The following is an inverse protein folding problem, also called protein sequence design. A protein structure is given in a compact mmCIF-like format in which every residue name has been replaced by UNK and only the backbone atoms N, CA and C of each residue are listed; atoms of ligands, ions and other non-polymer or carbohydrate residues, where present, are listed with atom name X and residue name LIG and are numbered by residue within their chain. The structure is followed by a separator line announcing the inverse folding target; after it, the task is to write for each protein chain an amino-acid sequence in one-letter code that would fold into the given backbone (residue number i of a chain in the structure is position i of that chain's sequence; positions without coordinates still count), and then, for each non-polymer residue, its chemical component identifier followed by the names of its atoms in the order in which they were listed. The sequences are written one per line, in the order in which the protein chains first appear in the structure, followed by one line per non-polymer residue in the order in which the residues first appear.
data_IF_966407782570
#
_entry.id   IF_966407782570
#
_cell.length_a   1.000
_cell.length_b   1.000
_cell.length_c   1.000
_cell.angle_alpha   90.00
_cell.angle_beta   90.00
_cell.angle_gamma   90.00
#
_symmetry.space_group_name_H-M   'P 1'
#
loop_
_entity.id
_entity.type
_entity.pdbx_description
1 polymer ?
#
# COMPACT_ATOMS: atom_id res chain seq x y z
N UNK A 1 8.70 19.14 18.23
CA UNK A 1 9.69 19.36 19.41
C UNK A 1 8.58 18.89 20.37
N UNK A 2 7.53 19.67 20.51
CA UNK A 2 6.32 19.28 21.87
C UNK A 2 6.27 18.30 22.03
N UNK A 3 5.99 17.33 21.16
CA UNK A 3 5.96 15.88 21.49
C UNK A 3 6.98 15.01 21.87
N UNK A 4 8.23 15.06 22.07
CA UNK A 4 8.93 14.74 22.55
C UNK A 4 9.35 15.33 24.10
N UNK A 5 8.80 16.40 24.38
CA UNK A 5 9.01 17.17 25.99
C UNK A 5 7.98 16.13 26.44
N UNK A 6 6.32 15.88 26.02
CA UNK A 6 5.44 15.34 26.63
C UNK A 6 5.70 13.51 27.26
N UNK A 7 6.95 12.93 25.84
CA UNK A 7 7.09 11.66 26.23
C UNK A 7 8.29 11.45 27.55
N UNK A 8 8.96 12.79 27.73
CA UNK A 8 10.16 12.74 29.01
C UNK A 8 9.79 13.18 29.92
N UNK A 9 8.54 13.59 30.00
CA UNK A 9 7.33 13.69 31.38
C UNK A 9 7.05 13.11 31.88
N UNK A 10 6.30 12.03 31.20
CA UNK A 10 5.80 10.84 31.25
C UNK A 10 6.45 9.81 32.09
N UNK A 11 7.38 9.78 31.28
CA UNK A 11 8.79 8.65 31.87
C UNK A 11 9.23 9.20 33.09
N UNK A 12 9.55 10.31 33.36
CA UNK A 12 9.92 11.15 34.73
C UNK A 12 8.87 10.82 35.77
N UNK A 13 7.44 10.37 35.71
CA UNK A 13 6.26 10.55 36.69
C UNK A 13 6.63 8.93 37.02
N UNK A 14 6.89 8.08 35.84
CA UNK A 14 7.02 6.69 36.29
C UNK A 14 7.93 6.33 37.22
N UNK A 15 9.20 6.96 36.81
CA UNK A 15 10.01 6.34 37.96
C UNK A 15 10.41 7.34 38.64
N UNK A 16 9.86 8.30 39.11
CA UNK A 16 9.62 8.43 40.65
C UNK A 16 8.41 8.21 41.88
N UNK A 17 7.85 7.13 40.90
CA UNK A 17 6.63 6.58 41.71
C UNK A 17 6.41 5.21 41.58
N UNK A 18 7.61 4.73 42.16
CA UNK A 18 7.62 2.89 41.61
C UNK A 18 6.14 2.05 42.29
N UNK A 19 5.89 2.47 43.55
CA UNK A 19 4.53 1.93 44.48
C UNK A 19 3.53 2.42 43.70
N UNK A 20 3.28 2.98 42.86
CA UNK A 20 1.81 3.87 42.41
C UNK A 20 1.40 2.18 41.32
N UNK A 21 -0.14 2.15 42.16
CA UNK A 21 -0.74 0.95 41.69
C UNK A 21 -1.40 1.21 40.58
N UNK A 22 -0.95 -0.22 39.51
CA UNK A 22 -1.86 0.07 37.56
C UNK A 22 -2.89 1.05 37.80
N UNK A 23 -3.38 0.72 38.37
CA UNK A 23 -4.90 2.07 38.47
C UNK A 23 -4.58 3.10 38.34
N UNK A 24 -3.42 4.14 38.60
CA UNK A 24 -2.65 5.12 39.15
C UNK A 24 -2.14 5.55 37.95
N UNK A 25 -1.52 4.94 36.99
CA UNK A 25 -0.67 4.88 36.16
C UNK A 25 -1.49 4.67 34.93
N UNK A 26 -2.30 4.05 34.63
CA UNK A 26 -3.69 4.14 34.11
C UNK A 26 -4.57 5.72 33.88
N UNK A 27 -4.55 6.34 34.94
CA UNK A 27 -5.06 7.69 35.11
C UNK A 27 -3.77 8.74 34.67
N UNK A 28 -3.15 8.56 35.09
CA UNK A 28 -1.69 9.66 34.66
C UNK A 28 -1.28 9.24 32.96
N UNK A 29 -1.90 8.22 32.14
CA UNK A 29 -1.96 8.07 30.80
C UNK A 29 -2.89 8.84 30.14
N UNK A 30 -4.02 8.83 31.03
CA UNK A 30 -5.57 9.63 30.28
C UNK A 30 -5.27 11.35 30.32
N UNK A 31 -4.19 11.70 31.35
CA UNK A 31 -4.22 12.65 31.82
C UNK A 31 -3.48 13.83 30.96
N UNK A 32 -2.99 13.24 29.58
CA UNK A 32 -1.94 13.61 28.64
C UNK A 32 -2.52 13.70 27.46
N UNK A 33 -3.35 12.81 27.29
CA UNK A 33 -4.52 13.05 25.87
C UNK A 33 -5.12 14.24 26.09
N UNK A 34 -4.34 15.42 25.11
CA UNK A 34 -4.68 16.58 24.93
C UNK A 34 -5.60 16.71 24.02
N UNK A 35 -6.71 17.58 24.40
CA UNK A 35 -7.89 17.41 23.79
C UNK A 35 -7.87 17.38 22.04
N UNK A 36 -8.28 16.25 21.26
CA UNK A 36 -7.82 16.29 20.01
C UNK A 36 -9.47 16.73 19.47
N UNK A 37 -9.09 18.26 19.09
CA UNK A 37 -10.41 18.67 18.35
C UNK A 37 -11.45 17.46 17.87
N UNK A 38 -12.49 17.52 17.95
CA UNK A 38 -13.25 16.34 17.49
C UNK A 38 -12.97 17.13 15.48
N UNK A 39 -11.78 15.50 14.55
CA UNK A 39 -11.83 16.22 13.44
C UNK A 39 -13.14 15.75 12.62
N UNK A 40 -13.76 16.86 12.22
CA UNK A 40 -14.76 17.62 11.32
C UNK A 40 -14.74 15.97 10.11
N UNK A 41 -15.36 14.53 10.14
CA UNK A 41 -15.32 14.04 9.49
C UNK A 41 -15.83 15.17 7.96
N UNK A 42 -15.45 15.14 7.05
CA UNK A 42 -15.77 15.43 5.88
C UNK A 42 -16.64 14.51 5.70
N UNK A 43 -18.11 14.26 6.00
CA UNK A 43 -18.88 13.66 5.33
C UNK A 43 -18.96 13.53 3.97
N UNK A 44 -18.71 12.35 3.47
CA UNK A 44 -18.79 12.00 1.93
C UNK A 44 -19.96 12.60 1.45
N UNK A 45 -19.97 14.14 0.97
CA UNK A 45 -21.20 14.51 0.25
C UNK A 45 -22.37 13.42 -0.63
N UNK A 46 -23.03 13.25 0.18
CA UNK A 46 -24.45 12.81 -0.55
C UNK A 46 -24.25 13.03 -2.10
N UNK A 47 -24.09 11.86 -2.28
CA UNK A 47 -24.37 12.26 -3.98
C UNK A 47 -25.61 12.50 -4.43
N UNK A 48 -25.73 13.85 -4.57
CA UNK A 48 -27.37 14.00 -4.68
C UNK A 48 -27.84 13.21 -5.81
N UNK A 49 -29.13 12.08 -5.75
CA UNK A 49 -29.60 11.44 -7.49
C UNK A 49 -29.67 12.68 -8.09
N UNK A 50 -29.16 12.97 -9.18
CA UNK A 50 -29.14 13.55 -10.37
C UNK A 50 -30.50 13.42 -11.00
N UNK A 51 -31.29 13.99 -10.62
CA UNK A 51 -32.60 13.74 -10.79
C UNK A 51 -33.10 14.59 -12.32
N UNK A 52 -32.87 14.14 -13.03
CA UNK A 52 -33.02 14.89 -14.61
C UNK A 52 -34.20 14.68 -14.81
N UNK A 53 -35.12 15.15 -14.47
CA UNK A 53 -36.53 15.66 -14.51
C UNK A 53 -35.95 16.22 -15.78
N UNK A 54 -36.66 15.01 -17.26
CA UNK A 54 -36.57 15.73 -18.03
C UNK A 54 -37.92 16.41 -18.79
N UNK A 55 -37.70 17.94 -18.43
CA UNK A 55 -39.57 18.05 -19.10
C UNK A 55 -39.35 18.18 -20.55
N UNK A 56 -39.88 17.09 -21.26
CA UNK A 56 -40.49 16.81 -22.53
C UNK A 56 -40.69 17.75 -23.34
N UNK A 57 -40.35 18.67 -24.59
CA UNK A 57 -40.44 19.40 -25.15
C UNK A 57 -42.10 18.39 -26.03
N UNK A 58 -43.11 19.02 -25.96
CA UNK A 58 -44.35 19.24 -26.57
C UNK A 58 -43.93 18.67 -27.81
N UNK A 59 -43.98 17.68 -28.69
CA UNK A 59 -43.53 17.60 -29.86
C UNK A 59 -44.58 17.94 -30.51
N UNK A 60 -45.08 18.84 -32.15
CA UNK A 60 -45.71 19.22 -32.99
C UNK A 60 -45.80 17.97 -34.14
N UNK A 61 -46.75 17.47 -34.34
CA UNK A 61 -46.67 15.97 -34.99
C UNK A 61 -46.31 16.46 -36.88
N UNK A 62 -45.15 15.73 -36.37
CA UNK A 62 -44.51 15.75 -37.86
C UNK A 62 -43.51 14.46 -38.17
N UNK A 63 -44.08 12.77 -38.47
CA UNK A 63 -42.78 11.76 -38.46
C UNK A 63 -41.80 12.01 -39.01
N UNK A 64 -40.77 11.96 -38.54
CA UNK A 64 -39.40 11.33 -38.92
C UNK A 64 -38.69 10.37 -38.32
N UNK A 65 -38.53 9.60 -39.56
CA UNK A 65 -38.06 8.24 -39.12
C UNK A 65 -36.29 8.35 -38.16
N UNK A 66 -36.50 8.37 -36.65
CA UNK A 66 -35.60 8.31 -36.52
C UNK A 66 -34.63 7.00 -36.49
N UNK A 67 -33.26 7.48 -36.65
CA UNK A 67 -32.15 6.52 -36.90
C UNK A 67 -32.03 5.66 -35.65
N UNK A 68 -32.01 4.24 -35.46
CA UNK A 68 -31.60 3.56 -34.74
C UNK A 68 -30.17 3.33 -34.22
N UNK A 69 -29.82 4.42 -34.43
CA UNK A 69 -27.89 4.43 -34.27
C UNK A 69 -27.63 5.23 -33.25
N UNK A 70 -28.82 6.25 -32.73
CA UNK A 70 -28.54 7.30 -31.94
C UNK A 70 -28.81 6.93 -30.54
N UNK A 71 -29.17 5.56 -29.71
CA UNK A 71 -29.40 5.02 -28.97
C UNK A 71 -27.99 4.54 -28.33
N UNK A 72 -26.99 3.57 -29.34
CA UNK A 72 -25.96 2.91 -29.29
C UNK A 72 -24.89 3.93 -28.81
N UNK A 73 -24.64 4.99 -29.11
CA UNK A 73 -23.19 6.23 -28.80
C UNK A 73 -23.60 6.71 -27.40
N UNK A 74 -24.76 6.64 -26.56
CA UNK A 74 -24.88 7.20 -25.52
C UNK A 74 -24.14 5.77 -24.16
N UNK A 75 -24.65 4.31 -24.85
CA UNK A 75 -23.82 3.64 -24.13
C UNK A 75 -22.37 3.50 -23.94
N UNK A 76 -22.20 3.74 -24.80
CA UNK A 76 -20.42 3.74 -25.25
C UNK A 76 -19.87 4.74 -24.37
N UNK A 77 -20.42 6.18 -24.62
CA UNK A 77 -19.89 6.80 -23.70
C UNK A 77 -19.70 6.88 -22.03
N UNK A 78 -21.05 5.79 -21.80
CA UNK A 78 -20.54 6.02 -20.08
C UNK A 78 -19.68 4.48 -19.91
N UNK A 79 -19.25 4.12 -20.63
CA UNK A 79 -18.58 3.07 -20.24
C UNK A 79 -17.07 3.24 -20.49
N UNK A 80 -16.60 4.33 -21.22
CA UNK A 80 -15.56 4.92 -21.31
C UNK A 80 -14.95 5.94 -20.23
N UNK A 81 -16.69 6.42 -19.59
CA UNK A 81 -15.83 7.91 -18.38
C UNK A 81 -15.58 6.54 -17.02
N UNK A 82 -15.43 5.50 -16.80
CA UNK A 82 -15.19 4.86 -15.86
C UNK A 82 -13.57 4.32 -15.68
N UNK A 83 -12.60 4.95 -16.83
CA UNK A 83 -11.33 4.50 -17.11
C UNK A 83 -10.33 5.44 -16.01
N UNK A 84 -10.84 6.32 -15.52
CA UNK A 84 -9.51 7.08 -14.91
C UNK A 84 -9.77 7.13 -12.94
N UNK A 85 -10.51 5.89 -12.39
CA UNK A 85 -10.58 5.89 -11.45
C UNK A 85 -8.83 5.38 -11.17
N UNK A 86 -8.14 6.12 -9.99
CA UNK A 86 -7.02 5.36 -9.26
C UNK A 86 -7.30 4.07 -8.78
N UNK A 87 -6.62 2.63 -9.37
CA UNK A 87 -6.61 1.60 -9.18
C UNK A 87 -6.94 1.29 -7.26
N UNK A 88 -8.27 0.94 -6.98
CA UNK A 88 -7.98 0.29 -5.62
C UNK A 88 -6.66 -0.47 -4.70
N UNK A 89 -5.76 -0.96 -5.74
CA UNK A 89 -4.26 -1.55 -5.40
C UNK A 89 -3.91 -0.40 -5.14
N UNK A 90 -3.92 0.65 -5.39
CA UNK A 90 -2.67 1.43 -5.19
C UNK A 90 -2.57 1.92 -3.54
N UNK A 91 -3.01 2.50 -3.13
CA UNK A 91 -3.34 2.80 -1.83
C UNK A 91 -2.95 1.48 -0.96
N UNK A 92 -3.65 0.12 -1.52
CA UNK A 92 -3.68 -1.04 -0.44
C UNK A 92 -1.74 -1.52 -0.68
N UNK A 93 -0.99 -1.46 -1.91
CA UNK A 93 -0.07 -1.52 -1.99
C UNK A 93 0.69 -0.43 -0.67
N UNK A 94 0.46 1.14 -0.89
CA UNK A 94 1.13 1.64 0.00
C UNK A 94 0.72 0.90 1.68
N UNK A 95 -0.35 1.09 2.31
CA UNK A 95 -0.24 0.16 3.00
C UNK A 95 0.19 -1.01 3.67
N UNK A 96 0.46 -1.71 2.59
CA UNK A 96 1.05 -2.91 2.92
C UNK A 96 2.55 -2.40 3.10
N UNK A 97 2.83 -1.85 2.62
CA UNK A 97 4.10 -1.11 2.23
C UNK A 97 5.18 -1.02 4.26
N UNK A 98 3.99 0.02 4.22
CA UNK A 98 3.89 0.48 6.19
C UNK A 98 4.11 0.17 6.50
N UNK A 99 2.89 -0.80 6.66
CA UNK A 99 2.78 -1.98 7.64
C UNK A 99 3.69 -3.16 7.86
N UNK A 100 4.58 -3.62 6.83
CA UNK A 100 5.81 -5.04 6.42
C UNK A 100 6.91 -3.71 7.09
N UNK A 101 6.89 -2.17 7.27
CA UNK A 101 7.87 -1.80 7.37
C UNK A 101 7.94 -1.58 9.50
N UNK A 102 6.81 -1.05 9.68
CA UNK A 102 6.62 -1.13 11.00
C UNK A 102 6.84 -2.82 11.75
N UNK A 103 6.08 -3.51 11.18
CA UNK A 103 6.20 -5.09 11.82
C UNK A 103 7.82 -5.49 11.81
N UNK A 104 8.16 -5.41 10.43
CA UNK A 104 9.34 -6.22 10.27
C UNK A 104 10.51 -5.37 10.60
N UNK A 105 10.58 -4.47 10.01
CA UNK A 105 12.19 -3.67 10.26
C UNK A 105 12.71 -3.88 11.40
N UNK A 106 11.71 -3.29 12.98
CA UNK A 106 12.25 -3.65 14.15
C UNK A 106 12.68 -4.80 14.45
N UNK A 107 11.79 -5.78 14.19
CA UNK A 107 12.08 -7.46 14.17
C UNK A 107 13.45 -8.24 14.03
N UNK A 108 13.65 -7.31 12.45
CA UNK A 108 14.62 -7.79 11.76
C UNK A 108 15.68 -7.29 12.43
N UNK A 109 16.40 -6.10 11.88
CA UNK A 109 17.61 -4.82 11.85
C UNK A 109 18.31 -5.06 12.49
N UNK A 110 17.86 -5.39 14.17
CA UNK A 110 18.92 -5.92 15.32
C UNK A 110 20.14 -6.84 14.40
N UNK A 111 18.99 -8.32 13.94
CA UNK A 111 20.20 -9.42 13.35
C UNK A 111 20.69 -9.40 12.28
N UNK A 112 20.43 -8.36 11.67
CA UNK A 112 20.95 -8.36 9.99
C UNK A 112 21.34 -7.28 9.50
N UNK A 113 22.10 -6.31 10.65
CA UNK A 113 23.07 -4.80 10.79
C UNK A 113 23.86 -4.46 9.69
N UNK A 114 24.82 -5.84 9.49
CA UNK A 114 26.20 -5.91 9.12
C UNK A 114 25.51 -6.28 7.45
N UNK A 115 24.82 -6.68 7.50
CA UNK A 115 24.36 -7.39 5.86
C UNK A 115 23.52 -5.80 5.18
N UNK A 116 22.88 -5.31 6.08
CA UNK A 116 21.84 -3.91 5.42
C UNK A 116 23.05 -2.81 5.24
N UNK A 117 24.58 -3.05 5.82
CA UNK A 117 25.56 -1.80 5.67
C UNK A 117 26.46 -2.30 4.65
N UNK A 118 26.12 -3.46 4.41
CA UNK A 118 26.80 -4.40 2.88
C UNK A 118 25.95 -3.72 1.90
N UNK A 119 24.52 -4.09 1.95
CA UNK A 119 24.11 -4.11 1.04
C UNK A 119 24.07 -2.04 0.75
N UNK A 120 23.99 -1.21 1.43
CA UNK A 120 24.49 0.57 1.72
C UNK A 120 25.83 0.48 0.81
N UNK A 121 26.33 -0.17 1.61
CA UNK A 121 28.18 0.62 0.86
C UNK A 121 28.24 0.02 -0.49
N UNK A 122 27.40 -1.08 -1.00
CA UNK A 122 27.66 -1.59 -2.58
C UNK A 122 27.16 -0.92 -3.46
N UNK A 123 27.84 -0.35 -4.55
CA UNK A 123 27.21 0.83 -5.65
C UNK A 123 26.34 0.29 -5.77
N UNK A 124 26.74 -0.98 -6.55
CA UNK A 124 25.65 -1.72 -7.29
C UNK A 124 24.48 -1.86 -6.66
N UNK A 125 23.90 -1.42 -6.21
CA UNK A 125 22.92 -1.66 -4.82
C UNK A 125 22.40 -0.31 -4.99
N UNK A 126 22.67 1.23 -4.79
CA UNK A 126 22.27 2.24 -4.52
C UNK A 126 21.21 2.32 -5.74
N UNK A 127 20.12 2.74 -4.90
CA UNK A 127 18.44 3.21 -5.86
C UNK A 127 18.68 4.05 -7.06
N UNK A 128 19.61 4.76 -7.21
CA UNK A 128 20.20 6.08 -8.39
C UNK A 128 21.22 5.01 -9.35
N UNK A 129 21.69 3.57 -8.57
CA UNK A 129 22.38 3.08 -9.79
C UNK A 129 21.84 2.73 -11.50
N UNK A 130 22.61 3.13 -12.29
CA UNK A 130 22.14 3.61 -13.61
C UNK A 130 21.34 1.71 -14.39
N UNK A 131 22.27 0.65 -13.55
CA UNK A 131 22.10 -0.59 -13.58
C UNK A 131 22.16 -1.66 -12.86
N UNK A 132 21.53 -1.60 -11.48
CA UNK A 132 21.65 -1.77 -10.35
C UNK A 132 21.79 -3.94 -10.45
N UNK A 133 22.34 -4.61 -10.45
CA UNK A 133 22.89 -6.27 -10.46
C UNK A 133 22.11 -6.38 -9.07
N UNK A 134 20.57 -6.45 -9.38
CA UNK A 134 19.30 -6.62 -8.45
C UNK A 134 19.99 -8.67 -7.82
N UNK A 135 20.58 -9.14 -8.85
CA UNK A 135 20.92 -10.70 -8.27
C UNK A 135 21.75 -10.01 -7.45
N UNK A 136 23.17 -9.79 -7.00
CA UNK A 136 23.77 -9.35 -6.34
C UNK A 136 23.17 -8.75 -5.08
N UNK A 137 22.23 -7.74 -5.29
CA UNK A 137 22.01 -7.01 -3.86
C UNK A 137 21.13 -7.55 -3.09
N UNK A 138 19.86 -8.48 -4.10
CA UNK A 138 18.90 -9.41 -3.36
C UNK A 138 19.87 -10.58 -2.61
N UNK A 139 20.81 -11.16 -3.02
CA UNK A 139 22.11 -11.50 -2.61
C UNK A 139 22.07 -11.26 -1.02
N UNK A 140 22.72 -10.17 -0.74
CA UNK A 140 23.08 -9.51 0.35
C UNK A 140 22.32 -9.13 1.12
N UNK A 141 20.63 -8.95 1.01
CA UNK A 141 19.61 -8.69 1.87
C UNK A 141 18.50 -10.01 1.63
N UNK A 142 19.13 -11.36 1.64
CA UNK A 142 18.26 -12.18 1.40
C UNK A 142 18.16 -12.52 2.81
N UNK A 143 18.45 -12.94 3.71
CA UNK A 143 18.40 -13.13 5.09
C UNK A 143 17.66 -12.32 5.86
N UNK A 144 17.74 -10.82 5.63
CA UNK A 144 17.05 -9.78 6.45
C UNK A 144 15.97 -10.01 5.70
N UNK A 145 15.61 -10.26 4.29
CA UNK A 145 13.96 -10.16 3.34
C UNK A 145 13.38 -11.52 4.18
N UNK A 146 14.09 -12.45 4.29
CA UNK A 146 13.44 -14.14 4.30
C UNK A 146 12.75 -13.52 6.15
N UNK A 147 13.35 -12.48 6.88
CA UNK A 147 13.00 -12.20 8.13
C UNK A 147 12.11 -11.54 8.20
N UNK A 148 11.43 -10.53 7.22
CA UNK A 148 10.47 -9.57 6.82
C UNK A 148 9.46 -10.32 6.90
N UNK A 149 9.70 -11.35 5.68
CA UNK A 149 8.44 -12.54 5.34
C UNK A 149 8.06 -13.38 6.21
N UNK A 150 8.83 -13.53 7.53
CA UNK A 150 8.49 -14.30 8.72
C UNK A 150 7.47 -13.47 9.63
N UNK A 151 8.26 -12.38 9.63
CA UNK A 151 8.00 -11.48 10.73
C UNK A 151 6.43 -11.10 10.19
N UNK A 152 5.90 -10.77 9.17
CA UNK A 152 4.58 -10.54 8.97
C UNK A 152 3.57 -12.05 8.39
N UNK A 153 4.22 -12.85 8.85
CA UNK A 153 3.35 -14.42 8.74
C UNK A 153 3.08 -14.50 7.40
N UNK A 154 4.28 -14.40 6.19
CA UNK A 154 4.12 -14.80 4.82
C UNK A 154 5.25 -15.87 4.62
N UNK A 155 5.86 -16.21 5.35
CA UNK A 155 6.65 -17.42 5.35
C UNK A 155 5.97 -19.06 5.66
N UNK A 156 5.78 -19.48 4.55
CA UNK A 156 5.25 -20.91 4.56
C UNK A 156 6.45 -22.38 5.71
N UNK A 157 5.69 -22.91 6.20
CA UNK A 157 6.58 -24.35 6.97
C UNK A 157 7.79 -24.34 5.84
N UNK A 158 8.17 -24.56 4.42
CA UNK A 158 8.59 -25.30 3.51
C UNK A 158 9.37 -24.14 3.15
N UNK A 159 9.46 -22.78 3.84
CA UNK A 159 10.60 -21.53 3.77
C UNK A 159 9.92 -20.95 2.23
N UNK A 160 9.10 -21.17 1.92
CA UNK A 160 8.66 -20.43 1.11
C UNK A 160 7.56 -19.39 1.29
N UNK A 161 7.18 -18.14 0.15
CA UNK A 161 6.38 -17.50 0.33
C UNK A 161 4.76 -17.85 0.27
N UNK A 162 4.35 -17.05 1.30
CA UNK A 162 2.75 -17.67 1.25
C UNK A 162 1.54 -16.49 0.37
N UNK A 163 2.04 -16.51 -1.11
CA UNK A 163 1.44 -16.08 -2.27
C UNK A 163 -0.23 -15.45 -1.65
N UNK A 164 -0.95 -16.89 -1.09
CA UNK A 164 -2.51 -16.88 -0.45
C UNK A 164 -2.48 -15.98 0.84
N UNK A 165 -1.80 -16.43 1.64
CA UNK A 165 -1.56 -15.01 3.16
C UNK A 165 -1.53 -13.98 2.80
N UNK A 166 -0.45 -13.61 1.63
CA UNK A 166 0.12 -12.11 1.36
C UNK A 166 -1.81 -11.39 0.55
N UNK A 167 -1.78 -11.96 -0.30
CA UNK A 167 -3.30 -11.96 -0.92
C UNK A 167 -4.44 -11.41 0.27
N UNK A 168 -4.33 -12.43 1.21
CA UNK A 168 -5.19 -12.38 2.22
C UNK A 168 -5.49 -10.98 3.24
N UNK A 169 -4.23 -11.43 3.49
CA UNK A 169 -4.06 -10.70 5.19
C UNK A 169 -3.43 -9.54 4.41
N UNK A 170 -2.47 -9.23 3.84
CA UNK A 170 -1.90 -8.19 3.38
C UNK A 170 -2.47 -6.93 2.43
N UNK A 171 -3.30 -7.53 1.49
CA UNK A 171 -3.51 -6.99 0.82
C UNK A 171 -5.35 -7.28 0.91
N UNK A 172 -5.57 -7.77 2.10
CA UNK A 172 -6.88 -7.53 2.43
C UNK A 172 -8.26 -8.34 1.06
N UNK A 173 -7.63 -9.14 0.05
CA UNK A 173 -8.90 -9.42 -0.94
C UNK A 173 -9.00 -8.15 -1.42
N UNK A 174 -8.71 -7.11 -1.29
CA UNK A 174 -9.27 -5.80 -2.76
C UNK A 174 -8.37 -5.64 -3.88
N UNK A 175 -7.35 -6.10 -4.07
CA UNK A 175 -6.25 -6.46 -5.34
C UNK A 175 -6.55 -7.57 -6.33
N UNK A 176 -7.65 -8.38 -6.04
CA UNK A 176 -8.08 -9.66 -6.39
C UNK A 176 -8.99 -9.65 -7.78
N UNK A 177 -9.55 -8.48 -7.79
CA UNK A 177 -10.55 -8.31 -9.16
C UNK A 177 -9.77 -6.96 -10.01
N UNK A 178 -8.68 -6.48 -9.35
CA UNK A 178 -7.94 -5.62 -10.49
C UNK A 178 -6.84 -5.65 -11.35
N UNK A 179 -8.11 -5.26 -13.01
CA UNK A 179 -7.05 -6.30 -14.03
C UNK A 179 -5.40 -5.81 -14.14
N UNK A 180 -4.84 -4.43 -13.92
CA UNK A 180 -3.82 -4.25 -13.37
C UNK A 180 -2.67 -5.13 -12.14
N UNK A 181 -3.54 -5.23 -11.28
CA UNK A 181 -3.09 -5.90 -10.86
C UNK A 181 -2.64 -7.76 -11.17
N UNK A 182 -3.56 -8.24 -11.32
CA UNK A 182 -3.57 -9.77 -12.06
C UNK A 182 -2.54 -9.81 -12.85
N UNK A 183 -2.56 -8.53 -13.87
CA UNK A 183 -1.50 -8.72 -14.99
C UNK A 183 0.16 -8.51 -14.11
N UNK A 184 0.32 -7.61 -13.49
CA UNK A 184 1.40 -7.07 -12.85
C UNK A 184 2.17 -8.19 -12.15
N UNK A 185 1.54 -9.13 -11.36
CA UNK A 185 1.75 -9.53 -10.34
C UNK A 185 2.51 -10.64 -10.42
N UNK A 186 2.00 -11.39 -11.33
CA UNK A 186 3.04 -12.84 -11.75
C UNK A 186 4.42 -12.68 -11.88
N UNK A 187 4.54 -11.78 -12.32
CA UNK A 187 6.20 -10.72 -13.33
C UNK A 187 6.45 -10.25 -11.81
N UNK A 188 6.34 -9.66 -11.10
CA UNK A 188 6.74 -9.00 -9.74
C UNK A 188 6.83 -9.83 -9.14
N UNK A 189 6.13 -11.23 -8.52
CA UNK A 189 6.54 -12.19 -7.85
C UNK A 189 7.82 -13.00 -8.08
N UNK A 190 7.96 -12.98 -9.68
CA UNK A 190 8.81 -14.12 -9.93
C UNK A 190 10.33 -13.42 -9.78
N UNK A 191 10.36 -12.35 -10.39
CA UNK A 191 11.23 -11.53 -10.27
C UNK A 191 11.99 -10.79 -8.81
N UNK A 192 11.14 -10.98 -7.56
CA UNK A 192 11.35 -11.03 -6.51
C UNK A 192 11.62 -11.66 -5.37
N UNK A 193 10.34 -12.71 -5.42
CA UNK A 193 10.40 -14.12 -4.49
C UNK A 193 11.49 -15.08 -4.65
N UNK A 194 12.17 -14.98 -5.31
CA UNK A 194 13.66 -15.75 -5.83
C UNK A 194 14.73 -15.59 -4.50
N UNK A 195 14.51 -14.57 -3.64
CA UNK A 195 15.10 -14.06 -2.57
C UNK A 195 14.54 -13.59 -1.30
N UNK A 196 13.22 -14.12 -1.88
CA UNK A 196 11.87 -13.52 -0.81
C UNK A 196 11.56 -11.97 -0.24
N UNK A 197 11.95 -11.57 -1.65
CA UNK A 197 12.22 -9.70 -1.01
C UNK A 197 10.79 -9.32 -1.31
N UNK A 198 10.25 -9.15 -0.02
CA UNK A 198 8.77 -8.64 -0.19
C UNK A 198 8.49 -7.21 -0.27
N UNK A 199 9.34 -6.56 0.00
CA UNK A 199 9.64 -5.28 -0.47
C UNK A 199 9.46 -4.68 -1.52
N UNK A 200 10.64 -5.06 -2.15
CA UNK A 200 10.72 -4.93 -3.94
C UNK A 200 9.33 -5.93 -4.63
N UNK A 201 8.88 -6.56 -4.02
CA UNK A 201 7.36 -7.06 -4.49
C UNK A 201 6.22 -6.34 -4.56
N UNK A 202 6.25 -5.70 -3.40
CA UNK A 202 5.48 -4.64 -3.34
C UNK A 202 6.09 -3.25 -4.16
N UNK A 203 6.71 -3.03 -3.67
CA UNK A 203 7.52 -1.59 -5.34
C UNK A 203 7.09 -1.67 -6.40
N UNK A 204 7.37 -3.07 -7.01
CA UNK A 204 7.09 -3.57 -8.38
C UNK A 204 6.10 -3.51 -8.63
N UNK A 205 4.86 -4.17 -8.08
CA UNK A 205 3.60 -4.14 -8.37
C UNK A 205 3.00 -2.67 -8.22
N UNK A 206 3.37 -1.73 -6.70
CA UNK A 206 3.38 -0.19 -6.82
C UNK A 206 2.91 0.59 -8.31
N UNK A 207 5.08 0.23 -8.47
CA UNK A 207 5.55 1.48 -9.89
C UNK A 207 4.75 0.63 -10.88
N UNK A 208 4.24 -0.68 -11.05
CA UNK A 208 3.36 -0.92 -12.68
C UNK A 208 1.94 -0.12 -12.48
N UNK A 209 1.18 0.11 -11.17
CA UNK A 209 -0.13 0.37 -10.98
C UNK A 209 -0.61 1.57 -11.43
N UNK A 210 0.57 2.42 -11.11
CA UNK A 210 0.99 3.85 -11.53
C UNK A 210 0.70 4.00 -13.23
N UNK A 211 1.36 3.10 -13.72
CA UNK A 211 1.67 3.80 -15.07
C UNK A 211 3.28 4.24 -15.25
N UNK A 212 3.88 4.43 -14.40
CA UNK A 212 5.37 4.81 -14.02
C UNK A 212 6.10 3.55 -14.95
N UNK A 213 5.98 3.45 -16.27
CA UNK A 213 6.89 2.72 -17.16
C UNK A 213 8.37 3.56 -16.80
N UNK A 214 8.98 2.92 -15.74
CA UNK A 214 10.50 2.86 -15.35
C UNK A 214 10.45 2.12 -16.89
N UNK A 215 11.50 2.60 -17.68
CA UNK A 215 11.57 2.33 -19.02
C UNK A 215 12.00 0.82 -19.01
N UNK A 216 11.71 -0.09 -19.66
CA UNK A 216 11.81 -1.23 -19.19
C UNK A 216 13.47 -2.16 -18.94
N UNK A 217 14.16 -1.28 -19.58
CA UNK A 217 15.43 -1.75 -19.74
C UNK A 217 16.46 -2.48 -19.01
N UNK A 218 15.98 -2.90 -18.10
CA UNK A 218 16.88 -3.82 -16.97
C UNK A 218 16.04 -4.92 -15.67
N UNK A 219 15.79 -5.35 -16.65
CA UNK A 219 14.83 -6.32 -15.58
C UNK A 219 14.89 -7.85 -16.61
N UNK A 220 15.26 -7.69 -17.48
CA UNK A 220 15.57 -9.05 -18.12
C UNK A 220 17.37 -9.64 -18.39
N UNK A 221 17.46 -9.36 -17.17
CA UNK A 221 19.04 -10.03 -17.08
C UNK A 221 18.88 -11.19 -15.92
#
# INVERSE_FOLDING_TARGET
MEEQAAEERVVKVIRENPKATRKQRDRAARAFELPTDPVVSQQSQHQEPLNCEQTLPSVPDHSPKMPRGLVLLMVAAAAASAQAADSPCYSVMFNARDAVYAKGVPACLPQYTADIAKYNANPNCATFAKSPDMDTCDSIVANFSKCLVKAVNLLKADNTFDDAAFKATTLQNKCSADAKFISVYPTCKNSTMKYLNLIRLINCIHNNLYGYVISRQNMDG
#
